data_IF_390565758337
#
_entry.id   IF_390565758337
#
_cell.length_a   1.000
_cell.length_b   1.000
_cell.length_c   1.000
_cell.angle_alpha   90.00
_cell.angle_beta   90.00
_cell.angle_gamma   90.00
#
_symmetry.space_group_name_H-M   'P 1'
#
loop_
_entity.id
_entity.type
_entity.pdbx_description
1 polymer ?
#
# COMPACT_ATOMS: atom_id res chain seq x y z
N UNK A 1 -12.48 10.13 3.43
CA UNK A 1 -13.16 8.87 2.94
C UNK A 1 -12.36 7.97 3.28
N UNK A 2 -12.47 6.85 4.33
CA UNK A 2 -11.73 5.90 4.65
C UNK A 2 -11.69 5.32 3.58
N UNK A 3 -10.05 4.26 3.07
CA UNK A 3 -9.96 3.45 2.14
C UNK A 3 -9.46 2.54 3.36
N UNK A 4 -9.66 1.14 3.09
CA UNK A 4 -9.37 -0.24 3.19
C UNK A 4 -7.98 -0.52 2.74
N UNK A 5 -6.79 -1.07 3.60
CA UNK A 5 -6.06 -1.28 2.40
C UNK A 5 -5.64 -2.58 3.17
N UNK A 6 -5.93 -3.90 2.53
CA UNK A 6 -4.93 -5.16 2.78
C UNK A 6 -3.86 -5.95 2.26
N UNK A 7 -3.19 -6.02 3.35
CA UNK A 7 -1.49 -6.54 2.54
C UNK A 7 -1.58 -8.18 2.93
N UNK A 8 -0.79 -8.06 1.99
CA UNK A 8 -0.48 -9.92 1.80
C UNK A 8 0.83 -10.18 1.35
N UNK A 9 1.64 -11.60 1.74
CA UNK A 9 2.95 -11.98 1.22
C UNK A 9 3.59 -11.06 2.53
N UNK A 10 4.89 -11.06 1.76
CA UNK A 10 6.32 -10.31 2.93
C UNK A 10 5.97 -8.81 3.13
N UNK A 11 4.47 -7.84 2.35
CA UNK A 11 3.90 -6.87 2.57
C UNK A 11 3.84 -6.95 4.11
N UNK A 12 2.88 -7.70 4.68
CA UNK A 12 1.95 -7.97 5.70
C UNK A 12 2.82 -8.37 6.77
N UNK A 13 4.11 -9.04 6.35
CA UNK A 13 5.06 -9.28 7.34
C UNK A 13 5.71 -8.56 7.95
N UNK A 14 6.28 -7.57 6.83
CA UNK A 14 6.86 -6.53 7.30
C UNK A 14 6.42 -5.64 7.91
N UNK A 15 4.87 -4.99 7.36
CA UNK A 15 3.97 -4.20 8.22
C UNK A 15 3.71 -4.71 9.47
N UNK A 16 3.63 -5.62 9.56
CA UNK A 16 3.08 -6.46 10.98
C UNK A 16 1.35 -6.66 11.43
N UNK A 17 1.08 -5.68 9.88
CA UNK A 17 -0.54 -5.31 9.66
C UNK A 17 -1.30 -6.33 8.72
N UNK A 18 -2.45 -6.97 9.39
CA UNK A 18 -2.97 -7.64 7.78
C UNK A 18 -3.64 -6.73 6.86
N UNK A 19 -4.38 -5.20 7.66
CA UNK A 19 -5.20 -4.38 6.90
C UNK A 19 -5.64 -3.13 8.31
N UNK A 20 -5.75 -2.24 7.34
CA UNK A 20 -5.53 -1.24 7.87
C UNK A 20 -6.87 -0.26 6.94
N UNK A 21 -7.67 1.00 7.86
CA UNK A 21 -8.43 1.80 7.43
C UNK A 21 -7.91 3.31 7.39
N UNK A 22 -7.39 3.92 5.96
CA UNK A 22 -6.89 5.33 6.14
C UNK A 22 -7.32 6.14 5.33
N UNK A 23 -7.11 7.39 5.87
CA UNK A 23 -7.51 8.53 5.34
C UNK A 23 -6.40 8.94 4.22
N UNK A 24 -6.35 8.64 3.07
CA UNK A 24 -6.11 9.28 2.03
C UNK A 24 -5.86 10.81 1.91
N UNK A 25 -4.73 11.05 1.66
CA UNK A 25 -4.54 12.55 1.48
C UNK A 25 -4.45 13.06 0.43
N UNK A 26 -4.90 14.03 -0.05
CA UNK A 26 -5.19 14.76 -1.19
C UNK A 26 -3.94 14.80 -2.35
N UNK A 27 -3.89 14.22 -3.50
CA UNK A 27 -3.02 13.83 -4.26
C UNK A 27 -2.25 12.72 -4.69
N UNK A 28 -3.31 11.54 -4.07
CA UNK A 28 -3.24 10.18 -3.90
C UNK A 28 -4.34 9.67 -5.48
N UNK A 29 -3.94 9.69 -6.11
CA UNK A 29 -5.15 9.92 -7.38
C UNK A 29 -4.48 7.87 -8.33
N UNK A 30 -3.27 7.62 -7.94
CA UNK A 30 -3.08 6.35 -8.70
C UNK A 30 -1.96 5.16 -7.78
N UNK A 31 -2.20 4.39 -8.11
CA UNK A 31 -1.62 3.08 -7.82
C UNK A 31 0.00 3.34 -6.91
N UNK A 32 0.48 3.92 -8.12
CA UNK A 32 2.03 4.54 -7.61
C UNK A 32 2.02 5.46 -6.63
N UNK A 33 1.24 6.69 -6.42
CA UNK A 33 0.85 7.50 -5.51
C UNK A 33 0.58 7.00 -4.12
N UNK A 34 -0.17 5.99 -4.25
CA UNK A 34 -0.29 5.17 -3.15
C UNK A 34 1.01 4.74 -2.55
N UNK A 35 1.66 3.96 -3.39
CA UNK A 35 2.77 2.96 -2.93
C UNK A 35 4.08 4.36 -2.47
N UNK A 36 4.17 5.14 -3.12
CA UNK A 36 5.19 6.28 -2.50
C UNK A 36 4.42 6.62 -1.03
N UNK A 37 3.34 6.79 -1.01
CA UNK A 37 2.63 7.55 0.28
C UNK A 37 3.00 6.38 1.46
N UNK A 38 2.68 5.26 1.05
CA UNK A 38 2.87 4.38 1.75
C UNK A 38 4.29 4.12 2.63
N UNK A 39 5.33 4.09 1.42
CA UNK A 39 6.58 4.35 1.59
C UNK A 39 7.25 5.19 3.08
N UNK A 40 6.94 6.41 2.49
CA UNK A 40 6.93 7.39 3.58
C UNK A 40 6.32 7.76 4.73
N UNK A 41 5.00 6.54 5.60
CA UNK A 41 4.87 6.21 6.81
C UNK A 41 6.04 6.06 7.68
N UNK A 42 6.82 5.37 7.35
CA UNK A 42 7.59 4.87 8.33
C UNK A 42 8.61 3.71 7.75
N UNK A 43 9.87 2.95 8.12
CA UNK A 43 10.73 1.88 7.97
C UNK A 43 9.99 0.73 7.56
N UNK A 44 9.39 0.75 8.56
CA UNK A 44 8.69 -0.84 7.96
C UNK A 44 7.96 -1.02 6.72
N UNK A 45 7.31 -0.14 6.51
CA UNK A 45 6.58 0.39 4.99
C UNK A 45 7.99 1.00 4.09
N UNK A 46 8.70 1.10 3.77
CA UNK A 46 9.75 1.54 3.15
C UNK A 46 10.73 0.26 2.75
N UNK A 47 10.84 -0.71 4.17
CA UNK A 47 11.68 -2.38 3.83
C UNK A 47 10.61 -3.15 3.16
N UNK A 48 9.02 -2.66 3.38
CA UNK A 48 7.78 -3.84 2.60
C UNK A 48 7.70 -3.38 1.24
N UNK A 49 8.00 -2.41 0.77
CA UNK A 49 7.95 -2.06 -0.70
C UNK A 49 9.08 -1.16 -1.00
N UNK A 50 10.42 -1.77 -0.99
CA UNK A 50 11.38 -1.43 -1.21
C UNK A 50 11.84 -1.82 -3.23
N UNK A 51 10.89 -2.92 -2.95
CA UNK A 51 10.87 -2.98 -4.62
C UNK A 51 9.17 -3.02 -4.83
N UNK A 52 9.20 -1.64 -5.68
CA UNK A 52 7.79 -1.37 -6.43
C UNK A 52 7.63 -2.11 -7.43
N UNK A 53 8.37 -2.66 -8.23
CA UNK A 53 7.64 -3.30 -9.52
C UNK A 53 7.23 -4.76 -9.55
N UNK A 54 7.41 -5.17 -8.66
CA UNK A 54 6.65 -6.59 -8.10
C UNK A 54 5.55 -6.42 -7.31
N UNK A 55 5.17 -5.16 -6.42
CA UNK A 55 4.23 -5.04 -5.86
C UNK A 55 2.80 -5.19 -6.83
N UNK A 56 1.38 -6.08 -6.83
CA UNK A 56 0.88 -6.02 -7.75
C UNK A 56 -0.49 -5.71 -6.76
N UNK A 57 -1.19 -4.66 -6.93
CA UNK A 57 -2.16 -4.13 -6.55
C UNK A 57 -3.31 -4.57 -7.19
N UNK A 58 -4.81 -4.82 -6.25
CA UNK A 58 -5.96 -4.61 -7.09
C UNK A 58 -6.96 -3.79 -6.27
N UNK A 59 -7.71 -3.41 -6.75
CA UNK A 59 -9.04 -2.40 -6.67
C UNK A 59 -10.04 -2.42 -6.60
N UNK A 60 -11.30 -3.00 -5.30
CA UNK A 60 -12.18 -3.77 -5.61
C UNK A 60 -12.16 -5.25 -5.41
N UNK A 61 -10.89 -5.95 -5.86
CA UNK A 61 -10.80 -6.83 -6.17
C UNK A 61 -10.67 -7.72 -7.70
N UNK A 62 -10.53 -6.25 -8.12
CA UNK A 62 -10.03 -6.01 -9.46
C UNK A 62 -8.47 -5.59 -9.61
N UNK A 63 -7.80 -6.40 -10.76
CA UNK A 63 -6.40 -6.12 -10.97
C UNK A 63 -6.71 -4.91 -11.48
N UNK A 64 -5.32 -4.31 -11.31
CA UNK A 64 -4.77 -2.98 -12.07
C UNK A 64 -3.38 -2.91 -12.32
N UNK A 65 -3.13 -2.48 -13.42
CA UNK A 65 -1.38 -2.00 -13.92
C UNK A 65 -1.59 -0.98 -13.52
#
# INVERSE_FOLDING_TARGET
>A
MTTRLIYFAWVRERIGMPEEDVDLPAGVETVADLLRWLKSRGEEYEHALQYPDVIRVAINQEHVE
#
